data_IF_691450829388
#
_entry.id   IF_691450829388
#
_cell.length_a   1.000
_cell.length_b   1.000
_cell.length_c   1.000
_cell.angle_alpha   90.00
_cell.angle_beta   90.00
_cell.angle_gamma   90.00
#
_symmetry.space_group_name_H-M   'P 1'
#
loop_
_entity.id
_entity.type
_entity.pdbx_description
1 polymer ?
#
# COMPACT_ATOMS: atom_id res chain seq x y z
N UNK A 1 2.58 -8.42 13.66
CA UNK A 1 1.63 -8.93 12.26
C UNK A 1 -0.12 -9.24 12.61
N UNK A 2 -0.99 -8.18 12.28
CA UNK A 2 -2.38 -8.53 11.95
C UNK A 2 -3.17 -8.13 11.15
N UNK A 3 -4.18 -8.48 10.51
CA UNK A 3 -5.46 -8.25 10.02
C UNK A 3 -5.82 -7.01 10.48
N UNK A 4 -6.19 -6.58 11.31
CA UNK A 4 -6.55 -5.11 11.94
C UNK A 4 -5.64 -3.94 11.74
N UNK A 5 -3.98 -4.01 12.08
CA UNK A 5 -3.51 -3.04 11.18
C UNK A 5 -3.04 -3.29 9.92
N UNK A 6 -3.30 -4.49 8.88
CA UNK A 6 -3.37 -3.92 7.70
C UNK A 6 -5.13 -3.30 7.52
N UNK A 7 -6.12 -3.58 8.29
CA UNK A 7 -7.10 -2.59 7.79
C UNK A 7 -6.87 -1.02 7.87
N UNK A 8 -6.14 -0.75 9.07
CA UNK A 8 -6.03 0.31 9.84
C UNK A 8 -5.24 0.94 8.48
N UNK A 9 -3.83 0.64 8.28
CA UNK A 9 -3.30 0.91 6.70
C UNK A 9 -4.15 1.48 5.97
N UNK A 10 -4.69 0.21 5.61
CA UNK A 10 -5.54 0.68 3.74
C UNK A 10 -6.84 2.02 4.35
N UNK A 11 -7.58 2.23 5.12
CA UNK A 11 -8.14 3.09 5.78
C UNK A 11 -7.59 4.18 5.62
N UNK A 12 -6.49 4.43 6.70
CA UNK A 12 -5.42 5.51 6.14
C UNK A 12 -5.45 6.32 4.82
N UNK A 13 -4.58 5.27 3.94
CA UNK A 13 -4.40 5.42 2.62
C UNK A 13 -5.68 5.64 1.56
N UNK A 14 -6.75 5.41 2.31
CA UNK A 14 -8.11 5.69 1.75
C UNK A 14 -8.64 7.40 2.27
N UNK A 15 -8.45 7.36 3.01
CA UNK A 15 -9.18 8.73 3.96
C UNK A 15 -8.77 10.35 4.08
N UNK A 16 -6.77 9.93 3.97
CA UNK A 16 -6.22 10.86 4.42
C UNK A 16 -4.77 10.98 3.22
N UNK A 17 -5.31 12.19 2.25
CA UNK A 17 -4.68 12.50 1.46
C UNK A 17 -2.92 12.88 1.65
N UNK A 18 -2.57 13.72 2.89
CA UNK A 18 -1.38 13.50 2.97
C UNK A 18 -0.53 12.80 3.36
N UNK A 19 -1.03 11.54 3.93
CA UNK A 19 -0.58 10.07 4.05
C UNK A 19 -0.22 9.35 2.80
N UNK A 20 -1.24 9.64 1.87
CA UNK A 20 -1.24 9.02 0.55
C UNK A 20 -0.27 9.87 -0.10
N UNK A 21 -0.09 11.24 0.01
CA UNK A 21 0.60 11.98 -1.22
C UNK A 21 2.41 12.14 -0.92
N UNK A 22 2.56 11.29 1.06
CA UNK A 22 3.96 11.23 0.77
C UNK A 22 4.36 10.06 0.84
N UNK A 23 3.32 9.07 0.60
CA UNK A 23 3.62 7.77 -0.15
C UNK A 23 3.39 7.87 -1.30
N UNK A 24 3.02 8.56 -2.08
CA UNK A 24 3.31 8.45 -3.45
C UNK A 24 4.84 9.41 -4.11
N UNK A 25 5.57 10.06 -2.97
CA UNK A 25 6.53 10.54 -3.21
C UNK A 25 8.35 10.00 -2.67
N UNK A 26 7.41 8.36 -2.02
CA UNK A 26 9.04 7.44 -1.74
C UNK A 26 10.07 7.66 -2.57
N UNK A 27 11.16 7.46 -2.45
CA UNK A 27 12.42 6.95 -3.60
C UNK A 27 12.96 5.41 -3.03
N UNK A 28 12.69 5.15 -1.53
CA UNK A 28 13.36 3.52 -1.06
C UNK A 28 12.33 3.39 -0.17
N UNK A 29 13.09 2.00 0.11
CA UNK A 29 12.04 1.12 1.19
C UNK A 29 11.84 1.79 2.20
N UNK A 30 13.50 2.23 2.53
CA UNK A 30 13.45 2.28 4.28
C UNK A 30 12.52 3.91 4.13
N UNK A 31 12.40 4.80 3.36
CA UNK A 31 11.15 5.84 3.56
C UNK A 31 9.58 5.14 3.77
N UNK A 32 9.49 4.15 2.77
CA UNK A 32 8.11 3.15 2.96
C UNK A 32 7.91 2.85 4.82
N UNK A 33 9.02 2.46 5.18
CA UNK A 33 9.02 1.34 6.46
C UNK A 33 9.09 3.28 7.65
N UNK A 34 9.43 3.75 7.55
CA UNK A 34 9.48 5.25 8.07
C UNK A 34 8.06 5.44 8.70
N UNK A 35 7.55 5.95 7.33
CA UNK A 35 5.57 6.11 6.98
C UNK A 35 4.72 5.65 7.90
N UNK A 36 4.98 3.86 7.55
CA UNK A 36 3.96 2.29 7.98
C UNK A 36 4.85 2.27 9.42
N UNK A 37 5.76 2.63 9.85
CA UNK A 37 6.24 2.19 10.90
C UNK A 37 5.27 1.69 12.21
N UNK A 38 3.80 1.93 12.52
CA UNK A 38 3.03 1.80 13.14
C UNK A 38 1.92 0.83 13.12
N UNK A 39 2.32 0.39 11.58
CA UNK A 39 1.52 -0.78 11.17
C UNK A 39 2.24 -1.83 10.92
N UNK A 40 1.75 -2.89 11.11
CA UNK A 40 2.71 -4.45 11.16
C UNK A 40 1.75 -5.45 10.50
N UNK A 41 2.10 -5.94 9.16
CA UNK A 41 1.16 -6.78 8.44
C UNK A 41 2.23 -7.35 7.57
N UNK A 42 1.65 -8.40 7.24
CA UNK A 42 2.13 -9.15 5.81
C UNK A 42 1.92 -9.32 4.62
N UNK A 43 2.18 -9.17 3.43
CA UNK A 43 1.26 -8.91 2.16
C UNK A 43 -0.23 -9.94 1.74
N UNK A 44 0.05 -11.35 2.48
CA UNK A 44 -1.00 -11.85 2.46
C UNK A 44 -2.40 -11.50 3.60
N UNK A 45 -2.03 -10.57 4.50
CA UNK A 45 -2.92 -10.16 5.60
C UNK A 45 -3.39 -8.39 4.69
N UNK A 46 -2.67 -7.51 3.93
CA UNK A 46 -2.90 -6.62 3.16
C UNK A 46 -3.60 -7.09 2.28
N UNK A 47 -3.51 -8.23 1.07
CA UNK A 47 -4.38 -8.62 0.24
C UNK A 47 -5.62 -8.96 0.51
N UNK A 48 -5.73 -9.88 1.57
CA UNK A 48 -6.97 -9.89 2.39
C UNK A 48 -7.85 -9.16 2.41
N UNK A 49 -7.13 -8.03 3.05
CA UNK A 49 -8.29 -6.69 3.86
C UNK A 49 -8.80 -6.34 2.85
N UNK A 50 -7.71 -6.26 1.43
CA UNK A 50 -8.12 -5.46 -0.03
C UNK A 50 -9.47 -5.86 -0.66
N UNK A 51 -9.00 -7.52 -0.33
CA UNK A 51 -10.25 -8.53 -0.97
C UNK A 51 -11.32 -8.17 -0.46
N UNK A 52 -11.38 -7.57 0.79
CA UNK A 52 -12.85 -7.41 1.37
C UNK A 52 -13.03 -6.25 1.04
N UNK A 53 -12.34 -5.17 0.90
CA UNK A 53 -12.70 -3.58 0.41
C UNK A 53 -13.22 -4.17 -0.96
N UNK A 54 -12.81 -5.11 -1.94
CA UNK A 54 -13.37 -4.78 -3.66
C UNK A 54 -14.58 -5.79 -3.56
N UNK A 55 -14.79 -6.96 -2.56
CA UNK A 55 -15.87 -7.61 -2.16
C UNK A 55 -15.45 -9.32 -3.51
N UNK A 56 -14.13 -9.52 -3.41
CA UNK A 56 -13.73 -10.46 -3.85
C UNK A 56 -11.82 -10.68 -3.62
N UNK A 57 -12.16 -11.95 -3.61
CA UNK A 57 -9.91 -12.26 -3.23
C UNK A 57 -9.66 -12.24 -4.95
N UNK A 58 -8.33 -11.10 -4.33
CA UNK A 58 -7.60 -10.91 -5.23
C UNK A 58 -6.98 -11.88 -6.18
N UNK A 59 -6.66 -11.26 -7.30
CA UNK A 59 -6.33 -12.45 -8.29
C UNK A 59 -4.90 -12.14 -8.18
N UNK A 60 -3.74 -13.04 -8.82
CA UNK A 60 -2.20 -12.72 -8.87
C UNK A 60 -1.84 -11.41 -9.42
N UNK A 61 -1.15 -10.74 -9.08
CA UNK A 61 -0.81 -8.84 -9.22
C UNK A 61 -1.47 -8.52 -8.85
N UNK A 62 -3.12 -8.37 -8.54
CA UNK A 62 -3.93 -7.09 -8.72
C UNK A 62 -3.86 -6.64 -7.36
N UNK A 63 -3.42 -6.75 -6.67
CA UNK A 63 -2.66 -5.60 -5.38
C UNK A 63 -2.03 -4.60 -5.98
N UNK A 64 -0.80 -5.28 -7.21
CA UNK A 64 0.34 -4.34 -7.82
C UNK A 64 -0.47 -3.43 -8.88
N UNK A 65 -1.35 -4.14 -9.44
CA UNK A 65 -1.82 -3.38 -10.46
C UNK A 65 -2.89 -1.97 -9.35
N UNK A 66 -3.98 -2.72 -8.46
CA UNK A 66 -4.33 -1.01 -7.42
C UNK A 66 -3.35 -0.86 -7.08
N UNK A 67 -2.49 -0.68 -6.92
CA UNK A 67 -1.12 0.19 -6.15
C UNK A 67 -0.88 1.58 -6.84
N UNK A 68 -0.80 0.80 -8.27
CA UNK A 68 -0.76 1.98 -9.72
C UNK A 68 -1.97 2.10 -9.79
N UNK A 69 -3.07 2.21 -9.89
CA UNK A 69 -3.99 2.83 -10.04
C UNK A 69 -4.39 4.46 -8.86
N UNK A 70 -4.04 3.47 -7.59
CA UNK A 70 -4.56 4.36 -6.55
C UNK A 70 -3.36 5.61 -6.67
N UNK A 71 -2.30 5.89 -7.47
CA UNK A 71 -1.60 6.51 -7.43
C UNK A 71 -1.39 7.47 -8.55
N UNK A 72 -2.49 6.92 -9.92
CA UNK A 72 -2.67 7.20 -11.04
C UNK A 72 -3.19 8.47 -10.95
N UNK A 73 -2.58 9.48 -11.57
CA UNK A 73 -2.78 11.15 -11.50
C UNK A 73 -2.42 11.93 -10.29
N UNK A 74 -1.94 11.35 -9.84
CA UNK A 74 -1.40 12.23 -8.15
C UNK A 74 0.34 12.13 -9.23
N UNK A 75 1.12 13.42 -8.24
CA UNK A 75 2.38 13.67 -8.50
C UNK A 75 3.21 12.79 -7.77
N UNK A 76 3.75 11.77 -8.20
CA UNK A 76 4.22 10.75 -7.71
C UNK A 76 6.15 11.07 -8.14
N UNK A 77 6.68 10.70 -7.40
CA UNK A 77 8.23 10.14 -7.26
C UNK A 77 8.16 9.27 -9.05
N UNK A 78 9.45 9.96 -9.28
CA UNK A 78 9.80 8.71 -11.19
C UNK A 78 9.55 7.20 -10.15
N UNK A 79 9.97 6.92 -9.12
CA UNK A 79 9.74 4.87 -9.58
C UNK A 79 9.17 4.89 -8.48
N UNK A 80 7.93 5.59 -7.43
CA UNK A 80 7.45 5.44 -6.24
C UNK A 80 6.53 4.42 -6.34
N UNK A 81 5.70 4.21 -7.14
CA UNK A 81 4.67 2.62 -7.42
C UNK A 81 5.86 1.64 -7.14
N UNK A 82 6.71 1.61 -8.12
CA UNK A 82 7.75 0.20 -8.31
C UNK A 82 8.88 0.46 -6.90
N UNK A 83 9.05 1.19 -6.20
CA UNK A 83 9.72 0.86 -4.58
C UNK A 83 8.30 0.49 -3.74
N UNK A 84 7.13 1.14 -3.89
CA UNK A 84 5.93 0.69 -3.12
C UNK A 84 5.82 -0.85 -3.22
N UNK A 85 5.58 -1.88 -4.53
CA UNK A 85 5.14 -2.91 -5.19
C UNK A 85 6.37 -3.86 -4.82
N UNK A 86 7.70 -3.37 -4.43
CA UNK A 86 8.84 -3.84 -4.33
C UNK A 86 9.10 -4.31 -2.84
N UNK A 87 8.72 -3.28 -2.10
CA UNK A 87 8.41 -3.37 -1.07
C UNK A 87 7.74 -4.12 -0.05
N UNK A 88 6.33 -4.18 -0.97
CA UNK A 88 5.17 -5.18 -0.74
C UNK A 88 5.63 -6.72 -1.09
N UNK A 89 6.55 -7.13 -1.97
CA UNK A 89 6.79 -7.99 -2.28
C UNK A 89 7.87 -8.88 -1.54
N UNK A 90 8.36 -8.11 -0.52
CA UNK A 90 9.20 -8.47 0.48
C UNK A 90 8.76 -8.65 2.13
N UNK A 91 7.26 -8.48 1.90
CA UNK A 91 7.15 -8.68 3.27
C UNK A 91 5.94 -10.37 3.00
#
# INVERSE_FOLDING_TARGET
MSVESARAFVVRLMSDEEFRGKLAKVATAAEIETLVAEYSFSKEELEKVVGEFMGHKLAEGELNWLIGETFEGMDTGADSVKVITGWLDQK
#
